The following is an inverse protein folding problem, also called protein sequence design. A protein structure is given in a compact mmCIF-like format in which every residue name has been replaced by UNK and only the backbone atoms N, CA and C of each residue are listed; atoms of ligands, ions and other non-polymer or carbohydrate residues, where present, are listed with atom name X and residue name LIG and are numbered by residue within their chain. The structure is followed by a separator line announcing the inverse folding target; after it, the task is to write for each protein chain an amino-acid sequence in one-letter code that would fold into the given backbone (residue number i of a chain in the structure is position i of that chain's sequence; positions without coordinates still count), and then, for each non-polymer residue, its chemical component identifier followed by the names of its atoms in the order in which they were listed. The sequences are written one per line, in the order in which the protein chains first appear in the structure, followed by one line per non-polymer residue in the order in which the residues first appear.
data_IF_173317172535
#
_entry.id   IF_173317172535
#
_cell.length_a   1.000
_cell.length_b   1.000
_cell.length_c   1.000
_cell.angle_alpha   90.00
_cell.angle_beta   90.00
_cell.angle_gamma   90.00
#
_symmetry.space_group_name_H-M   'P 1'
#
loop_
_entity.id
_entity.type
_entity.pdbx_description
1 polymer ?
#
# COMPACT_ATOMS: atom_id res chain seq x y z
N UNK A 1 22.74 -10.91 0.58
CA UNK A 1 21.42 -11.18 1.77
C UNK A 1 20.28 -10.48 1.47
N UNK A 2 19.09 -11.45 0.80
CA UNK A 2 18.34 -10.58 1.09
C UNK A 2 17.03 -10.21 2.21
N UNK A 3 17.57 -9.41 2.65
CA UNK A 3 16.19 -9.36 3.92
C UNK A 3 15.21 -8.87 3.49
N UNK A 4 14.26 -9.32 4.01
CA UNK A 4 12.41 -9.66 3.78
C UNK A 4 11.96 -8.93 5.16
N UNK A 5 11.99 -7.23 4.19
CA UNK A 5 11.20 -6.90 5.89
C UNK A 5 9.60 -6.96 5.68
N UNK A 6 9.09 -7.12 6.62
CA UNK A 6 7.76 -7.54 7.34
C UNK A 6 7.07 -6.36 7.62
N UNK A 7 6.03 -5.98 6.88
CA UNK A 7 5.46 -4.29 7.31
C UNK A 7 3.68 -4.68 6.95
N UNK A 8 2.96 -4.25 8.23
CA UNK A 8 1.65 -3.63 7.60
C UNK A 8 1.51 -2.99 7.08
N UNK A 9 0.28 -2.64 6.20
CA UNK A 9 -0.60 -1.90 5.11
C UNK A 9 -1.55 -1.77 5.34
N UNK A 10 -2.53 -0.78 5.99
CA UNK A 10 -4.14 -0.57 6.19
C UNK A 10 -4.74 -0.31 5.01
N UNK A 11 -5.44 -0.91 4.26
CA UNK A 11 -5.99 -0.68 3.39
C UNK A 11 -7.16 -0.04 3.70
N UNK A 12 -7.63 1.40 3.17
CA UNK A 12 -8.59 1.95 3.62
C UNK A 12 -9.76 2.59 1.94
N UNK A 13 -10.70 2.17 1.86
CA UNK A 13 -11.97 2.65 1.04
C UNK A 13 -11.84 3.58 0.88
N UNK A 14 -11.32 5.16 0.06
CA UNK A 14 -11.88 6.42 0.00
C UNK A 14 -12.59 6.63 -1.57
N UNK A 15 -13.77 6.82 -1.13
CA UNK A 15 -15.02 7.16 -2.36
C UNK A 15 -15.59 5.66 -3.00
N UNK A 16 -14.62 5.94 -4.04
CA UNK A 16 -14.86 5.03 -4.95
C UNK A 16 -13.55 3.58 -5.08
N UNK A 17 -12.96 3.90 -5.00
CA UNK A 17 -11.52 3.64 -4.83
C UNK A 17 -10.98 3.06 -3.46
N UNK A 18 -9.80 2.70 -3.35
CA UNK A 18 -8.73 1.82 -2.63
C UNK A 18 -7.48 2.63 -2.06
N UNK A 19 -7.09 2.71 -1.42
CA UNK A 19 -5.00 3.37 -1.19
C UNK A 19 -5.22 2.44 0.54
N UNK A 20 -3.67 2.24 0.12
CA UNK A 20 -3.19 1.18 1.10
C UNK A 20 -2.26 2.07 2.04
N UNK A 21 -2.25 2.35 2.76
CA UNK A 21 -1.17 3.43 3.74
C UNK A 21 -0.18 2.44 5.11
N UNK A 22 0.52 2.78 4.93
CA UNK A 22 2.12 1.44 5.97
C UNK A 22 2.61 2.77 6.43
N UNK A 23 1.75 2.41 7.95
CA UNK A 23 2.30 3.58 8.97
C UNK A 23 3.93 3.86 9.31
N UNK A 24 4.62 3.13 9.28
CA UNK A 24 5.86 2.32 9.66
C UNK A 24 6.80 3.27 8.66
N UNK A 25 6.35 3.39 7.75
CA UNK A 25 7.38 3.76 6.18
C UNK A 25 7.12 5.43 6.23
N UNK A 26 5.50 5.95 6.50
CA UNK A 26 5.01 7.08 6.21
C UNK A 26 4.80 7.10 5.05
N UNK A 27 4.44 6.40 3.88
CA UNK A 27 4.07 6.18 2.96
C UNK A 27 2.68 5.75 2.31
N UNK A 28 1.95 6.03 1.23
CA UNK A 28 0.52 6.00 0.73
C UNK A 28 0.78 5.62 -0.31
N UNK A 29 0.13 4.67 -1.05
CA UNK A 29 -0.32 4.14 -2.16
C UNK A 29 -0.88 5.15 -2.75
N UNK A 30 -1.52 5.52 -3.87
CA UNK A 30 -2.50 6.22 -5.01
C UNK A 30 -3.66 5.28 -4.86
N UNK A 31 -4.90 6.13 -5.19
CA UNK A 31 -5.80 5.97 -4.84
C UNK A 31 -6.06 4.73 -6.36
N UNK A 32 -6.57 3.46 -6.27
CA UNK A 32 -7.10 3.13 -7.03
C UNK A 32 -8.21 2.06 -7.64
N UNK A 33 -8.72 1.98 -8.09
CA UNK A 33 -10.74 1.29 -7.93
C UNK A 33 -10.79 -0.55 -7.99
N UNK A 34 -9.49 -0.92 -7.79
CA UNK A 34 -9.15 -2.34 -6.90
C UNK A 34 -8.41 -2.64 -5.98
N UNK A 35 -8.88 -3.36 -4.76
CA UNK A 35 -8.11 -3.55 -3.80
C UNK A 35 -6.46 -4.26 -3.92
N UNK A 36 -6.37 -4.88 -4.83
CA UNK A 36 -4.78 -5.52 -5.29
C UNK A 36 -3.77 -5.00 -5.89
N UNK A 37 -4.25 -3.28 -6.60
CA UNK A 37 -3.57 -2.11 -6.83
C UNK A 37 -2.55 -2.09 -5.80
N UNK A 38 -3.13 -1.46 -4.64
CA UNK A 38 -2.57 -0.58 -3.71
C UNK A 38 -1.49 -0.96 -3.40
N UNK A 39 -1.62 -2.49 -3.22
CA UNK A 39 -0.72 -3.29 -2.46
C UNK A 39 1.16 -3.58 -3.58
N UNK A 40 0.41 -3.71 -4.75
CA UNK A 40 1.48 -3.87 -5.97
C UNK A 40 1.85 -2.55 -5.69
N UNK A 41 1.55 -0.97 -5.71
CA UNK A 41 1.98 0.26 -5.80
C UNK A 41 2.85 0.41 -4.52
N UNK A 42 2.43 -0.16 -3.69
CA UNK A 42 2.60 0.16 -2.40
C UNK A 42 4.72 -0.65 -2.16
N UNK A 43 4.74 -1.99 -2.94
CA UNK A 43 5.58 -2.55 -3.21
C UNK A 43 6.36 -1.35 -4.20
N UNK A 44 6.22 -1.05 -5.19
CA UNK A 44 6.84 -0.21 -6.36
C UNK A 44 7.61 0.75 -5.49
N UNK A 45 7.06 1.32 -4.52
CA UNK A 45 7.11 2.19 -3.81
C UNK A 45 8.54 2.16 -2.95
N UNK A 46 8.89 0.96 -2.76
CA UNK A 46 10.21 0.42 -1.61
C UNK A 46 11.47 0.21 -2.18
#
# INVERSE_FOLDING_TARGET
MTQKTQMAAIIEREGNGYVALCPELNIASRQDDTIEEPRTNLIEAL
#
